data_IF_883781166220
#
_entry.id   IF_883781166220
#
_cell.length_a   1.000
_cell.length_b   1.000
_cell.length_c   1.000
_cell.angle_alpha   90.00
_cell.angle_beta   90.00
_cell.angle_gamma   90.00
#
_symmetry.space_group_name_H-M   'P 1'
#
loop_
_entity.id
_entity.type
_entity.pdbx_description
1 polymer ?
#
# COMPACT_ATOMS: atom_id res chain seq x y z
N UNK A 1 18.78 0.33 10.86
CA UNK A 1 19.66 -0.43 12.42
C UNK A 1 18.64 -0.99 13.46
N UNK A 2 17.55 -0.50 13.67
CA UNK A 2 16.40 -1.17 14.67
C UNK A 2 16.23 -2.04 14.19
N UNK A 3 15.70 -2.20 12.66
CA UNK A 3 14.87 -3.47 12.09
C UNK A 3 16.03 -5.11 11.90
N UNK A 4 17.64 -4.54 12.15
CA UNK A 4 18.48 -5.66 12.03
C UNK A 4 18.24 -6.29 13.11
N UNK A 5 18.14 -5.59 14.62
CA UNK A 5 18.02 -6.23 15.95
C UNK A 5 16.71 -7.40 16.05
N UNK A 6 15.72 -6.26 15.49
CA UNK A 6 14.47 -6.74 15.60
C UNK A 6 14.37 -8.52 15.06
N UNK A 7 15.33 -8.52 13.88
CA UNK A 7 15.17 -9.89 12.78
C UNK A 7 15.83 -10.19 13.37
N UNK A 8 17.20 -9.85 13.71
CA UNK A 8 18.03 -11.53 14.70
C UNK A 8 16.98 -11.49 16.13
N UNK A 9 15.99 -10.45 16.78
CA UNK A 9 15.37 -10.93 17.88
C UNK A 9 14.94 -12.56 17.52
N UNK A 10 13.96 -12.35 16.44
CA UNK A 10 12.54 -13.17 16.14
C UNK A 10 13.85 -14.25 15.17
N UNK A 11 14.34 -14.10 14.90
CA UNK A 11 15.61 -15.78 14.62
C UNK A 11 16.01 -16.18 15.39
N UNK A 12 16.20 -15.38 16.20
CA UNK A 12 16.84 -16.29 18.05
C UNK A 12 15.83 -16.79 18.27
N UNK A 13 14.80 -16.39 18.72
CA UNK A 13 13.60 -16.61 19.09
C UNK A 13 12.85 -17.95 18.78
N UNK A 14 13.21 -17.83 17.13
CA UNK A 14 12.14 -19.57 16.46
C UNK A 14 13.48 -20.28 16.45
N UNK A 15 14.87 -19.94 16.82
CA UNK A 15 16.32 -20.72 16.81
C UNK A 15 15.71 -21.55 18.24
N UNK A 16 15.68 -21.03 18.96
CA UNK A 16 15.47 -21.03 20.77
C UNK A 16 14.54 -22.17 20.72
N UNK A 17 13.38 -21.86 20.02
CA UNK A 17 11.92 -22.30 20.21
C UNK A 17 12.25 -23.60 19.67
N UNK A 18 12.48 -23.83 17.83
CA UNK A 18 12.81 -24.76 17.55
C UNK A 18 13.80 -25.86 18.61
N UNK A 19 14.59 -25.32 18.75
CA UNK A 19 15.89 -26.07 19.60
C UNK A 19 15.22 -27.02 20.92
N UNK A 20 14.79 -26.45 21.81
CA UNK A 20 13.57 -26.44 22.47
C UNK A 20 12.69 -27.72 22.59
N UNK A 21 11.72 -27.51 21.45
CA UNK A 21 10.70 -28.63 20.99
C UNK A 21 11.66 -30.10 20.68
N UNK A 22 13.07 -29.68 20.37
CA UNK A 22 13.26 -31.35 19.80
C UNK A 22 13.89 -31.58 21.09
N UNK A 23 14.90 -30.99 22.03
CA UNK A 23 15.17 -31.38 23.01
C UNK A 23 14.18 -32.41 24.06
N UNK A 24 12.89 -31.67 23.77
CA UNK A 24 11.91 -32.50 24.91
C UNK A 24 11.14 -33.86 24.30
N UNK A 25 11.33 -33.72 23.06
CA UNK A 25 11.10 -35.33 22.28
C UNK A 25 11.90 -36.51 22.96
N UNK A 26 13.32 -36.29 23.00
CA UNK A 26 13.95 -37.28 23.38
C UNK A 26 14.33 -37.83 24.93
N UNK A 27 14.03 -36.93 25.81
CA UNK A 27 14.34 -37.62 27.61
C UNK A 27 13.09 -37.80 28.24
N UNK A 28 11.94 -37.27 27.89
CA UNK A 28 10.84 -38.12 28.74
C UNK A 28 10.63 -37.24 29.58
N UNK A 29 10.92 -36.25 30.43
CA UNK A 29 11.27 -35.48 31.52
C UNK A 29 11.73 -34.29 31.79
N UNK A 30 11.12 -33.35 32.45
CA UNK A 30 11.44 -31.72 32.05
C UNK A 30 12.67 -31.32 32.11
N UNK A 31 13.28 -30.73 30.86
CA UNK A 31 14.56 -30.48 30.85
C UNK A 31 14.86 -29.10 31.76
N UNK A 32 15.71 -28.77 32.77
CA UNK A 32 15.78 -28.08 33.30
C UNK A 32 15.95 -26.63 32.85
N UNK A 33 16.42 -26.62 31.73
CA UNK A 33 16.25 -25.38 31.02
C UNK A 33 15.04 -25.03 30.52
N UNK A 34 14.50 -25.56 30.40
CA UNK A 34 12.82 -25.14 29.80
C UNK A 34 12.00 -25.11 31.00
N UNK A 35 12.32 -25.28 32.40
CA UNK A 35 11.68 -25.04 33.51
C UNK A 35 12.28 -23.21 34.06
N UNK A 36 13.63 -23.18 33.93
CA UNK A 36 13.63 -21.85 33.77
C UNK A 36 13.47 -20.75 32.95
N UNK A 37 13.21 -21.40 31.48
CA UNK A 37 12.47 -20.70 30.21
C UNK A 37 11.18 -20.04 30.91
N UNK A 38 10.41 -21.34 31.09
CA UNK A 38 9.08 -21.45 31.81
C UNK A 38 8.94 -20.56 32.46
N UNK A 39 9.85 -20.92 34.12
CA UNK A 39 10.21 -19.69 35.17
C UNK A 39 10.06 -18.34 34.60
N UNK A 40 11.16 -17.99 33.98
CA UNK A 40 10.98 -16.77 32.89
C UNK A 40 10.15 -15.88 32.40
N UNK A 41 9.04 -16.78 31.44
CA UNK A 41 8.51 -16.26 30.82
C UNK A 41 7.05 -16.43 31.59
N UNK A 42 7.02 -16.99 32.45
CA UNK A 42 5.75 -16.75 33.36
C UNK A 42 6.14 -15.39 34.61
N UNK A 43 7.62 -15.15 34.94
CA UNK A 43 7.90 -14.17 35.38
C UNK A 43 7.38 -12.93 34.73
N UNK A 44 7.39 -13.08 33.62
CA UNK A 44 7.14 -11.77 32.45
C UNK A 44 5.65 -12.14 32.11
N UNK A 45 4.91 -12.99 32.55
CA UNK A 45 3.54 -12.80 31.81
C UNK A 45 2.79 -13.06 33.02
N UNK A 46 3.19 -12.95 34.12
CA UNK A 46 2.22 -13.49 35.71
C UNK A 46 2.68 -11.98 36.48
N UNK A 47 3.36 -11.14 36.26
CA UNK A 47 3.39 -9.54 36.88
C UNK A 47 2.17 -8.22 36.33
N UNK A 48 1.82 -9.01 35.14
CA UNK A 48 0.57 -7.76 35.08
C UNK A 48 -0.31 -8.14 33.97
N UNK A 49 -1.10 -8.49 34.63
CA UNK A 49 -2.60 -8.08 33.80
C UNK A 49 -2.69 -7.31 32.92
N UNK A 50 -2.90 -7.61 31.51
CA UNK A 50 -3.33 -6.73 30.61
C UNK A 50 -2.96 -5.73 30.93
N UNK A 51 -1.80 -4.83 29.75
CA UNK A 51 -1.87 -3.63 28.54
C UNK A 51 -0.32 -3.59 27.98
N UNK A 52 -0.82 -3.85 26.36
CA UNK A 52 0.39 -3.67 25.85
C UNK A 52 1.43 -2.59 25.52
N UNK A 53 0.83 -1.35 26.34
CA UNK A 53 1.56 0.20 26.54
C UNK A 53 2.45 0.20 27.28
N UNK A 54 2.71 -1.22 28.52
CA UNK A 54 3.90 -1.02 29.29
C UNK A 54 4.74 -2.13 29.07
N UNK A 55 4.65 -2.85 27.79
CA UNK A 55 5.88 -3.58 27.46
C UNK A 55 6.83 -2.65 26.64
N UNK A 56 6.07 -1.33 25.98
CA UNK A 56 6.33 -0.06 24.96
C UNK A 56 7.53 1.05 26.67
N UNK A 57 6.95 1.14 27.27
CA UNK A 57 7.45 1.87 28.38
C UNK A 57 9.00 1.20 28.80
N UNK A 58 8.78 -0.34 29.55
CA UNK A 58 9.93 -0.92 29.60
C UNK A 58 11.12 -0.70 28.73
N UNK A 59 10.95 -1.38 27.23
CA UNK A 59 12.01 -1.10 26.41
C UNK A 59 12.52 0.43 26.26
N UNK A 60 11.67 1.73 26.44
CA UNK A 60 12.37 2.52 26.57
C UNK A 60 13.14 3.02 27.54
N UNK A 61 12.44 2.27 28.73
CA UNK A 61 13.40 2.25 30.22
C UNK A 61 14.82 1.82 29.90
N UNK A 62 15.02 0.51 29.21
CA UNK A 62 16.03 -0.12 28.79
C UNK A 62 17.08 0.80 28.35
N UNK A 63 16.69 1.33 27.37
CA UNK A 63 17.64 2.18 26.16
C UNK A 63 18.48 2.94 26.99
N UNK A 64 17.73 3.80 28.27
CA UNK A 64 17.97 4.95 28.66
C UNK A 64 19.20 5.15 29.93
N UNK A 65 18.82 3.65 30.18
CA UNK A 65 20.29 3.65 31.56
C UNK A 65 20.76 2.43 31.70
N UNK A 66 21.80 2.04 30.77
CA UNK A 66 22.71 0.41 30.38
C UNK A 66 23.73 0.74 31.98
N UNK A 67 22.81 0.44 33.22
CA UNK A 67 24.06 0.17 34.04
C UNK A 67 25.08 -1.19 33.68
N UNK A 68 26.21 -1.11 33.37
CA UNK A 68 27.13 -2.24 33.09
C UNK A 68 27.11 -3.70 33.91
N UNK A 69 26.99 -3.39 35.17
CA UNK A 69 26.98 -4.33 35.97
C UNK A 69 25.94 -5.54 36.26
N UNK A 70 24.72 -5.00 35.14
CA UNK A 70 23.98 -5.86 35.27
C UNK A 70 23.63 -7.00 34.05
N UNK A 71 24.54 -6.25 33.22
CA UNK A 71 24.84 -7.14 31.75
C UNK A 71 26.14 -8.03 31.84
N UNK A 72 26.96 -7.62 32.72
CA UNK A 72 28.22 -8.50 32.73
C UNK A 72 27.69 -9.71 33.85
N UNK A 73 27.01 -9.36 34.56
CA UNK A 73 26.26 -10.43 35.59
C UNK A 73 25.51 -11.46 34.90
N UNK A 74 25.24 -11.37 33.59
CA UNK A 74 24.45 -12.49 33.08
C UNK A 74 25.51 -12.65 31.82
N UNK A 75 25.89 -12.06 31.10
CA UNK A 75 27.32 -12.41 30.41
C UNK A 75 28.15 -13.43 31.19
N UNK A 76 28.28 -13.54 32.35
CA UNK A 76 28.84 -14.27 32.80
C UNK A 76 28.58 -15.92 33.45
N UNK A 77 27.21 -15.56 33.66
CA UNK A 77 25.92 -17.16 33.84
C UNK A 77 26.02 -17.42 32.78
N UNK A 78 25.74 -17.04 31.41
CA UNK A 78 25.34 -17.67 30.19
C UNK A 78 26.69 -17.95 29.28
N UNK A 79 28.06 -17.49 29.28
CA UNK A 79 29.12 -18.08 28.61
C UNK A 79 29.66 -19.23 29.00
N UNK A 80 29.36 -19.93 30.05
CA UNK A 80 29.43 -21.90 30.23
C UNK A 80 28.69 -22.29 29.44
N UNK A 81 27.51 -21.84 29.65
CA UNK A 81 26.17 -22.57 28.71
C UNK A 81 26.60 -22.54 27.27
N UNK A 82 27.40 -21.24 26.74
CA UNK A 82 27.32 -20.95 25.10
C UNK A 82 28.38 -21.95 24.66
N UNK A 83 29.62 -22.38 25.42
CA UNK A 83 30.61 -22.70 25.49
C UNK A 83 30.54 -24.75 25.68
N UNK A 84 29.69 -24.78 25.98
CA UNK A 84 29.26 -26.45 26.07
C UNK A 84 28.34 -26.38 24.80
N UNK A 85 27.16 -25.62 24.60
CA UNK A 85 26.25 -25.70 23.48
C UNK A 85 27.11 -25.81 22.25
N UNK A 86 27.75 -25.15 21.98
CA UNK A 86 29.00 -24.72 21.00
C UNK A 86 29.67 -26.02 20.63
N UNK A 87 30.11 -26.79 21.44
CA UNK A 87 30.94 -27.78 21.41
C UNK A 87 30.40 -29.16 20.55
N UNK A 88 28.60 -29.10 21.21
CA UNK A 88 27.93 -29.99 20.85
C UNK A 88 27.42 -29.94 19.36
N UNK A 89 27.24 -28.85 18.80
CA UNK A 89 26.10 -28.01 17.78
C UNK A 89 27.45 -28.62 16.45
N UNK A 90 28.70 -28.58 16.25
CA UNK A 90 29.22 -29.25 15.41
C UNK A 90 29.38 -30.61 14.94
N UNK A 91 29.17 -31.63 15.77
CA UNK A 91 29.06 -32.78 15.84
C UNK A 91 27.78 -33.64 15.33
N UNK A 92 26.50 -32.69 15.25
CA UNK A 92 25.28 -33.47 14.79
C UNK A 92 25.02 -33.25 13.15
N UNK A 93 25.53 -34.29 12.23
CA UNK A 93 25.09 -34.30 10.68
C UNK A 93 23.52 -33.42 10.47
N UNK A 94 22.61 -33.64 11.32
CA UNK A 94 20.89 -32.68 11.09
C UNK A 94 21.25 -31.56 11.21
N UNK A 95 22.53 -30.55 12.14
CA UNK A 95 22.66 -29.19 12.35
C UNK A 95 22.95 -28.34 10.95
N UNK A 96 23.95 -29.20 10.18
CA UNK A 96 24.13 -28.74 9.12
C UNK A 96 22.93 -29.05 8.12
N UNK A 97 22.14 -29.95 8.16
CA UNK A 97 21.49 -30.03 7.10
C UNK A 97 20.15 -28.81 7.42
N UNK A 98 19.54 -28.76 8.51
CA UNK A 98 18.96 -27.72 9.02
C UNK A 98 19.70 -26.06 9.03
N UNK A 99 20.85 -26.01 9.01
CA UNK A 99 21.17 -24.39 8.84
C UNK A 99 21.64 -24.31 7.19
N UNK A 100 22.10 -25.29 6.45
CA UNK A 100 21.72 -25.26 4.89
C UNK A 100 20.12 -24.82 4.69
N UNK A 101 19.49 -25.94 5.26
CA UNK A 101 17.85 -25.26 4.64
C UNK A 101 17.26 -24.04 5.21
N UNK A 102 17.67 -23.17 6.21
CA UNK A 102 17.77 -21.93 6.36
C UNK A 102 18.44 -21.02 5.46
N UNK A 103 19.61 -21.26 5.67
CA UNK A 103 20.56 -20.59 4.36
C UNK A 103 19.93 -20.43 3.40
N UNK A 104 19.40 -21.59 2.26
CA UNK A 104 18.61 -22.01 1.54
C UNK A 104 17.58 -21.08 1.27
N UNK A 105 16.65 -20.55 2.27
CA UNK A 105 15.18 -20.40 2.50
C UNK A 105 15.79 -18.67 2.54
N UNK A 106 16.39 -18.37 3.41
CA UNK A 106 17.06 -16.87 3.18
C UNK A 106 17.81 -16.47 1.79
N UNK A 107 18.36 -17.24 1.65
CA UNK A 107 18.87 -16.54 -0.34
C UNK A 107 17.79 -16.95 -1.16
N UNK A 108 16.65 -17.56 -1.50
CA UNK A 108 15.82 -18.09 -1.59
C UNK A 108 14.83 -16.69 -1.26
N UNK A 109 14.24 -16.34 -0.10
CA UNK A 109 14.10 -15.01 0.33
C UNK A 109 14.90 -13.81 -0.62
N UNK A 110 15.61 -13.66 -0.14
CA UNK A 110 16.41 -12.94 -0.67
C UNK A 110 16.23 -12.54 -2.03
N UNK A 111 16.56 -13.62 -3.01
CA UNK A 111 16.19 -14.21 -4.60
C UNK A 111 14.71 -13.41 -5.14
N UNK A 112 14.26 -13.68 -4.24
CA UNK A 112 12.27 -13.35 -4.38
C UNK A 112 12.04 -12.09 -4.19
N UNK A 113 12.92 -11.54 -3.30
CA UNK A 113 12.95 -9.91 -3.17
C UNK A 113 13.66 -8.90 -3.70
N UNK A 114 14.82 -9.75 -4.56
CA UNK A 114 15.32 -9.08 -5.36
C UNK A 114 15.16 -9.21 -6.82
N UNK A 115 14.23 -10.22 -7.34
CA UNK A 115 13.97 -10.63 -8.77
C UNK A 115 12.37 -9.82 -8.74
N UNK A 116 11.88 -9.96 -7.73
CA UNK A 116 10.50 -8.80 -7.59
C UNK A 116 10.78 -7.73 -7.73
N UNK A 117 12.20 -7.01 -7.50
CA UNK A 117 12.08 -5.00 -7.86
C UNK A 117 11.85 -4.91 -6.66
N UNK A 118 11.79 -5.00 -5.66
CA UNK A 118 11.22 -4.98 -4.47
C UNK A 118 12.14 -3.44 -3.87
N UNK A 119 12.93 -2.52 -4.39
CA UNK A 119 13.20 -1.24 -3.68
C UNK A 119 12.56 -0.15 -3.31
N UNK A 120 10.95 -0.92 -2.72
CA UNK A 120 10.44 -0.51 -1.42
C UNK A 120 10.87 -1.02 -0.43
N UNK A 121 10.71 0.43 0.57
CA UNK A 121 11.01 0.59 2.15
C UNK A 121 10.42 -0.69 2.92
N UNK A 122 11.00 -1.64 3.32
CA UNK A 122 10.91 -2.73 4.51
C UNK A 122 9.49 -2.31 5.72
N UNK A 123 9.09 -0.99 5.40
CA UNK A 123 8.38 -0.50 6.12
C UNK A 123 7.12 -0.98 6.37
N UNK A 124 6.79 -1.51 4.62
CA UNK A 124 4.94 -2.32 4.41
C UNK A 124 4.61 -3.12 5.37
N UNK A 125 5.70 -4.24 5.93
CA UNK A 125 5.51 -5.15 6.80
C UNK A 125 5.31 -5.31 7.65
N UNK A 126 5.77 -3.84 8.79
CA UNK A 126 4.97 -3.82 10.44
C UNK A 126 4.19 -2.82 10.35
N UNK A 127 3.24 -2.16 9.41
CA UNK A 127 2.11 -1.42 10.07
C UNK A 127 1.20 -2.72 10.06
N UNK A 128 0.50 -2.92 10.97
CA UNK A 128 -0.70 -4.05 11.30
C UNK A 128 -1.58 -3.22 10.77
N UNK A 129 -2.67 -3.92 9.61
CA UNK A 129 -3.60 -2.99 8.82
C UNK A 129 -4.58 -2.44 10.14
N UNK A 130 -4.49 -1.53 10.23
CA UNK A 130 -4.76 -0.62 11.13
C UNK A 130 -6.39 -0.10 10.58
N UNK A 131 -7.25 -1.00 11.48
CA UNK A 131 -8.73 -1.38 11.36
C UNK A 131 -9.26 0.26 11.66
N UNK A 132 -9.37 0.56 9.97
CA UNK A 132 -9.69 2.17 9.62
C UNK A 132 -10.94 1.99 9.81
N UNK A 133 -11.87 0.74 9.71
CA UNK A 133 -13.10 0.71 9.78
C UNK A 133 -14.25 2.14 10.55
N UNK A 134 -15.17 2.58 9.31
CA UNK A 134 -16.00 4.24 10.08
C UNK A 134 -15.05 5.29 10.08
N UNK A 135 -13.65 5.30 9.98
CA UNK A 135 -12.92 6.07 9.64
C UNK A 135 -13.78 7.46 9.05
N UNK A 136 -13.88 8.91 9.09
CA UNK A 136 -14.14 9.80 8.69
C UNK A 136 -13.38 10.58 7.64
N UNK A 137 -13.87 10.15 6.32
CA UNK A 137 -13.01 10.41 5.23
C UNK A 137 -11.63 12.25 5.57
N UNK A 138 -12.26 12.97 6.42
CA UNK A 138 -10.87 14.03 6.72
C UNK A 138 -10.66 13.53 7.84
N UNK A 139 -10.55 12.50 8.82
CA UNK A 139 -9.70 12.47 10.05
C UNK A 139 -7.80 12.33 9.69
N UNK A 140 -7.57 12.53 10.58
CA UNK A 140 -6.18 12.84 10.73
C UNK A 140 -5.58 11.64 10.71
N UNK A 141 -5.99 10.58 11.34
CA UNK A 141 -5.37 9.05 11.32
C UNK A 141 -5.78 8.57 9.75
N UNK A 142 -7.05 8.67 8.91
CA UNK A 142 -6.74 7.81 8.08
C UNK A 142 -6.59 8.95 6.36
N UNK A 143 -5.95 9.93 6.63
CA UNK A 143 -5.01 11.02 5.97
C UNK A 143 -4.01 10.82 5.94
N UNK A 144 -3.43 10.24 7.21
CA UNK A 144 -1.71 10.27 7.56
C UNK A 144 -0.94 8.28 7.25
N UNK A 145 -1.96 7.58 7.36
CA UNK A 145 -2.17 6.60 6.81
C UNK A 145 -2.17 6.51 5.42
N UNK A 146 -2.84 6.92 4.82
CA UNK A 146 -2.88 7.13 3.15
C UNK A 146 -1.27 7.75 3.03
N UNK A 147 -1.32 8.70 3.58
CA UNK A 147 0.24 9.50 2.57
C UNK A 147 1.30 8.65 3.31
N UNK A 148 1.35 7.65 4.38
CA UNK A 148 2.61 7.11 4.98
C UNK A 148 2.73 5.71 4.01
N UNK A 149 2.07 4.85 4.24
CA UNK A 149 1.71 3.59 3.42
C UNK A 149 1.08 3.06 2.42
N UNK A 150 0.27 4.06 1.29
CA UNK A 150 -0.33 3.83 0.04
C UNK A 150 0.17 4.96 -1.04
N UNK A 151 0.50 6.04 -0.34
CA UNK A 151 0.84 6.72 -1.57
C UNK A 151 2.56 6.87 -1.65
N UNK A 152 2.86 6.07 -3.06
CA UNK A 152 4.53 6.07 -3.09
C UNK A 152 4.43 7.05 -4.24
N UNK A 153 5.61 7.53 -3.61
CA UNK A 153 6.55 8.55 -4.22
C UNK A 153 7.22 8.54 -6.01
N UNK A 154 7.52 9.33 -6.61
CA UNK A 154 7.63 9.19 -7.80
C UNK A 154 9.23 8.24 -8.04
N UNK A 155 9.34 7.33 -8.57
CA UNK A 155 10.33 6.60 -8.79
C UNK A 155 12.11 7.28 -9.21
N UNK A 156 11.29 8.46 -9.33
CA UNK A 156 12.89 9.44 -10.57
C UNK A 156 13.48 8.73 -11.36
N UNK A 157 14.31 9.46 -12.27
CA UNK A 157 15.17 9.42 -13.75
C UNK A 157 14.29 9.21 -14.83
N UNK A 158 14.49 8.95 -15.96
CA UNK A 158 14.01 8.71 -17.07
C UNK A 158 12.49 8.02 -17.70
N UNK A 159 11.83 8.43 -18.06
CA UNK A 159 10.28 7.58 -18.34
C UNK A 159 10.67 6.41 -18.99
N UNK A 160 9.90 5.03 -18.60
CA UNK A 160 10.57 3.97 -19.15
C UNK A 160 9.14 3.54 -19.59
N UNK A 161 8.34 3.73 -20.46
CA UNK A 161 7.46 3.89 -21.89
C UNK A 161 7.84 2.64 -22.76
N UNK A 162 6.99 2.26 -23.48
CA UNK A 162 6.76 0.88 -24.43
C UNK A 162 6.94 1.98 -25.70
N UNK A 163 6.12 2.84 -25.59
CA UNK A 163 6.08 3.98 -26.64
C UNK A 163 6.22 5.01 -26.84
N UNK A 164 7.80 5.63 -26.67
CA UNK A 164 7.82 7.19 -25.65
C UNK A 164 7.79 8.31 -26.76
N UNK A 165 7.48 7.96 -28.16
CA UNK A 165 7.12 8.64 -29.20
C UNK A 165 6.05 9.29 -29.50
N UNK A 166 5.05 8.44 -28.81
CA UNK A 166 3.75 8.25 -28.82
C UNK A 166 3.06 9.72 -27.97
N UNK A 167 1.93 10.96 -28.67
CA UNK A 167 2.36 11.85 -28.06
C UNK A 167 1.26 12.53 -27.01
N UNK A 168 0.26 11.50 -27.66
CA UNK A 168 -1.20 11.18 -26.54
C UNK A 168 -0.99 9.52 -26.57
N UNK A 169 -1.24 8.89 -25.87
CA UNK A 169 -2.24 7.95 -25.38
C UNK A 169 -2.96 7.40 -25.07
N UNK A 170 -3.83 8.35 -24.83
CA UNK A 170 -5.84 8.45 -24.69
C UNK A 170 -6.19 7.71 -25.64
N UNK A 171 -7.42 7.26 -25.27
CA UNK A 171 -8.03 6.21 -26.37
C UNK A 171 -8.52 7.14 -27.42
N UNK A 172 -9.15 8.09 -27.19
CA UNK A 172 -9.41 9.37 -27.93
C UNK A 172 -9.10 10.74 -28.35
N UNK A 173 -7.96 10.81 -27.53
CA UNK A 173 -7.24 12.14 -27.84
C UNK A 173 -7.16 12.52 -26.52
N UNK A 174 -7.70 12.84 -25.60
CA UNK A 174 -8.17 13.44 -24.21
C UNK A 174 -7.17 13.95 -23.65
N UNK A 175 -6.47 13.54 -24.08
CA UNK A 175 -4.89 14.41 -23.10
C UNK A 175 -4.31 15.81 -23.62
N UNK A 176 -4.95 15.26 -24.93
CA UNK A 176 -4.24 16.39 -26.48
C UNK A 176 -5.80 17.57 -25.99
N UNK A 177 -7.14 17.11 -26.13
CA UNK A 177 -8.11 17.78 -25.88
C UNK A 177 -8.27 18.57 -24.40
N UNK A 178 -7.50 18.30 -23.66
CA UNK A 178 -7.60 18.76 -22.10
C UNK A 178 -6.49 20.07 -22.22
N UNK A 179 -5.67 19.11 -22.81
CA UNK A 179 -4.11 19.97 -22.91
C UNK A 179 -4.76 21.65 -23.69
N UNK A 180 -5.48 21.56 -24.66
CA UNK A 180 -5.99 22.38 -25.82
C UNK A 180 -6.83 22.95 -25.02
N UNK A 181 -7.76 22.64 -24.04
CA UNK A 181 -8.71 23.71 -23.07
C UNK A 181 -8.37 24.53 -22.05
N UNK A 182 -6.79 23.92 -21.52
CA UNK A 182 -6.04 25.02 -20.70
C UNK A 182 -5.09 25.27 -21.06
N UNK A 183 -5.32 25.72 -22.35
CA UNK A 183 -4.44 26.86 -23.80
C UNK A 183 -2.95 26.10 -23.39
N UNK A 184 -2.79 24.99 -23.06
CA UNK A 184 -1.32 24.45 -23.01
C UNK A 184 -0.69 24.86 -21.29
N UNK A 185 -1.45 25.48 -20.34
CA UNK A 185 -1.03 25.54 -18.88
C UNK A 185 -0.01 24.33 -18.86
N UNK A 186 1.28 25.05 -18.20
CA UNK A 186 2.32 23.96 -17.73
C UNK A 186 2.42 24.28 -16.18
N UNK A 187 2.73 23.28 -15.58
CA UNK A 187 2.46 23.09 -14.02
C UNK A 187 1.21 22.67 -13.58
N UNK A 188 0.41 22.56 -14.03
CA UNK A 188 -0.75 22.08 -13.67
C UNK A 188 -1.19 20.88 -12.75
N UNK A 189 -1.99 20.85 -11.94
CA UNK A 189 -2.47 19.26 -11.17
C UNK A 189 -3.53 18.76 -11.57
N UNK A 190 -3.27 17.51 -11.25
CA UNK A 190 -4.26 16.14 -11.89
C UNK A 190 -4.48 14.82 -10.90
N UNK A 191 -5.87 14.46 -10.80
CA UNK A 191 -5.94 12.89 -10.18
C UNK A 191 -6.54 12.19 -11.59
N UNK A 192 -5.95 11.03 -11.90
CA UNK A 192 -6.10 10.07 -12.43
C UNK A 192 -6.87 9.02 -12.15
N UNK A 193 -8.16 8.43 -11.88
CA UNK A 193 -8.82 7.27 -11.50
C UNK A 193 -9.12 6.21 -12.76
N UNK A 194 -8.43 5.25 -12.39
CA UNK A 194 -8.18 4.16 -13.41
C UNK A 194 -7.04 4.23 -14.43
N UNK A 195 -6.01 4.45 -14.02
CA UNK A 195 -4.81 4.94 -14.22
C UNK A 195 -3.94 3.51 -15.30
N UNK A 196 -4.39 2.41 -15.24
CA UNK A 196 -4.39 1.21 -15.91
C UNK A 196 -2.53 0.46 -15.72
N UNK A 197 -1.94 0.57 -16.75
CA UNK A 197 -0.69 0.42 -17.00
C UNK A 197 0.76 1.90 -16.77
N UNK A 198 -0.61 2.70 -16.51
CA UNK A 198 0.35 4.01 -16.36
C UNK A 198 1.20 4.74 -17.41
N UNK A 199 0.33 4.02 -19.06
CA UNK A 199 1.21 4.39 -20.36
C UNK A 199 0.01 4.34 -21.22
N UNK A 200 -0.68 3.24 -21.68
CA UNK A 200 -1.48 3.10 -22.75
C UNK A 200 -2.74 3.57 -22.36
N UNK A 201 -3.18 4.19 -22.69
CA UNK A 201 -4.92 5.05 -22.39
C UNK A 201 -4.44 6.01 -21.39
N UNK A 202 -3.89 6.17 -21.04
CA UNK A 202 -3.52 7.20 -19.84
C UNK A 202 -4.01 8.52 -20.45
N UNK A 203 -5.15 9.52 -19.90
CA UNK A 203 -5.46 10.57 -20.25
C UNK A 203 -4.58 11.68 -19.45
N UNK A 204 -3.70 11.34 -18.56
CA UNK A 204 -3.10 12.23 -17.57
C UNK A 204 -0.88 12.65 -18.60
N UNK A 205 -0.82 11.31 -19.27
CA UNK A 205 0.67 11.31 -19.57
C UNK A 205 1.28 12.49 -20.81
N UNK A 206 0.31 12.42 -21.17
CA UNK A 206 1.05 14.11 -22.06
C UNK A 206 1.30 15.46 -21.32
N UNK A 207 0.01 15.53 -20.49
CA UNK A 207 -0.12 16.45 -19.06
C UNK A 207 0.96 16.47 -18.72
N UNK A 208 1.30 15.48 -18.09
CA UNK A 208 2.83 15.18 -16.99
C UNK A 208 3.69 15.24 -17.71
N UNK A 209 4.00 14.78 -19.04
CA UNK A 209 5.79 14.64 -19.46
C UNK A 209 5.94 16.06 -20.60
N UNK A 210 4.65 16.58 -20.91
CA UNK A 210 5.53 17.59 -22.22
C UNK A 210 4.54 18.79 -21.29
N UNK A 211 3.75 18.93 -20.41
CA UNK A 211 3.07 20.37 -19.49
C UNK A 211 3.78 20.23 -18.36
N UNK A 212 4.69 19.44 -17.53
CA UNK A 212 4.98 19.30 -16.37
C UNK A 212 3.83 19.21 -15.41
N UNK A 213 2.81 19.23 -15.91
CA UNK A 213 1.67 18.44 -14.73
C UNK A 213 2.01 17.66 -13.51
N UNK A 214 1.44 18.02 -12.33
CA UNK A 214 1.94 17.32 -10.97
C UNK A 214 0.46 16.31 -10.84
N UNK A 215 0.91 15.29 -9.88
CA UNK A 215 -0.43 14.49 -9.61
C UNK A 215 -0.32 13.01 -8.63
N UNK A 216 -1.88 12.70 -8.84
CA UNK A 216 -1.72 11.08 -8.42
C UNK A 216 -2.46 10.44 -9.23
N UNK A 217 -1.86 9.52 -9.48
CA UNK A 217 -2.35 7.94 -9.98
C UNK A 217 -3.03 7.02 -9.24
N UNK A 218 -4.32 6.37 -9.35
CA UNK A 218 -4.81 5.68 -8.89
C UNK A 218 -5.35 4.33 -9.50
N UNK A 219 -4.57 3.49 -9.13
CA UNK A 219 -4.81 1.87 -9.93
C UNK A 219 -5.05 0.46 -8.88
N UNK A 220 -6.43 0.19 -8.61
CA UNK A 220 -6.94 -0.59 -7.93
C UNK A 220 -5.63 -2.22 -8.53
N UNK A 221 -6.12 -2.33 -9.40
CA UNK A 221 -5.74 -3.82 -9.80
C UNK A 221 -4.12 -4.10 -9.86
N UNK A 222 -3.50 -5.05 -8.49
CA UNK A 222 -2.49 -5.36 -8.42
C UNK A 222 -1.01 -5.55 -9.52
N UNK A 223 -1.85 -6.06 -10.80
CA UNK A 223 -0.81 -5.93 -11.77
C UNK A 223 -0.91 -4.81 -12.82
N UNK A 224 -1.77 -4.29 -13.08
CA UNK A 224 -1.99 -2.75 -13.59
C UNK A 224 -0.96 -1.87 -12.73
N UNK A 225 -1.22 -1.65 -11.54
CA UNK A 225 -0.73 -1.06 -10.34
C UNK A 225 1.12 -1.64 -10.67
N UNK A 226 1.48 -2.52 -10.73
CA UNK A 226 2.71 -2.93 -10.67
C UNK A 226 3.83 -2.49 -12.23
N UNK A 227 3.09 -2.23 -13.26
CA UNK A 227 3.40 -2.26 -14.23
C UNK A 227 3.71 -0.67 -14.87
N UNK A 228 2.03 -0.01 -13.81
CA UNK A 228 2.43 1.10 -13.94
C UNK A 228 3.39 1.80 -13.23
N UNK A 229 4.12 1.29 -11.96
CA UNK A 229 5.51 1.45 -11.34
C UNK A 229 6.45 1.20 -11.95
N UNK A 230 6.24 0.47 -13.17
CA UNK A 230 7.53 0.52 -13.61
C UNK A 230 7.92 1.04 -15.17
N UNK A 231 6.69 2.06 -15.94
CA UNK A 231 6.65 3.31 -16.31
C UNK A 231 7.63 4.64 -15.71
N UNK A 232 7.99 4.16 -14.46
CA UNK A 232 8.85 5.50 -13.98
C UNK A 232 8.38 6.93 -14.01
N UNK A 233 7.01 6.97 -14.08
CA UNK A 233 6.19 8.51 -13.71
C UNK A 233 6.47 9.01 -13.24
N UNK A 234 6.51 10.38 -12.80
CA UNK A 234 7.25 11.62 -12.39
C UNK A 234 6.18 11.89 -11.32
N UNK A 235 4.94 11.62 -11.45
CA UNK A 235 3.58 11.73 -10.46
C UNK A 235 3.74 10.53 -9.58
N UNK A 236 2.86 11.04 -8.37
CA UNK A 236 2.75 10.17 -7.03
C UNK A 236 1.67 8.59 -7.82
N UNK A 237 1.96 7.62 -7.31
CA UNK A 237 0.68 6.43 -7.42
C UNK A 237 0.50 6.10 -5.93
N UNK A 238 -0.63 5.32 -6.53
CA UNK A 238 -1.38 4.72 -5.10
C UNK A 238 -2.21 3.34 -5.76
N UNK A 239 -2.18 2.27 -5.05
CA UNK A 239 -3.16 0.97 -5.02
C UNK A 239 -4.26 1.07 -4.35
N UNK A 240 -5.65 1.98 -4.73
CA UNK A 240 -6.17 1.63 -3.82
C UNK A 240 -7.11 1.88 -5.46
N UNK A 241 -8.37 1.28 -4.68
CA UNK A 241 -9.97 1.78 -5.69
C UNK A 241 -10.81 3.19 -4.88
N UNK A 242 -11.23 4.37 -5.63
CA UNK A 242 -11.81 5.09 -4.95
C UNK A 242 -13.37 4.51 -3.99
N UNK A 243 -13.69 5.11 -2.75
CA UNK A 243 -14.72 4.36 -2.37
C UNK A 243 -15.80 4.98 -2.67
N UNK A 244 -17.04 4.16 -2.88
CA UNK A 244 -18.79 5.15 -3.33
C UNK A 244 -18.92 5.27 -1.88
N UNK A 245 -18.34 5.38 -0.89
CA UNK A 245 -19.02 6.02 0.40
C UNK A 245 -17.63 6.85 1.10
N UNK A 246 -18.49 7.77 2.10
CA UNK A 246 -17.73 8.96 2.75
C UNK A 246 -16.64 7.88 3.78
N UNK A 247 -16.15 6.99 3.49
CA UNK A 247 -15.39 6.00 4.25
C UNK A 247 -14.75 5.57 3.34
N UNK A 248 -13.50 4.60 4.12
CA UNK A 248 -12.22 3.31 3.75
C UNK A 248 -13.44 2.40 3.42
N UNK A 249 -13.12 1.38 2.76
CA UNK A 249 -13.30 0.06 3.43
C UNK A 249 -12.68 -1.09 2.36
N UNK A 250 -12.56 -2.10 2.47
CA UNK A 250 -12.27 -3.33 1.73
C UNK A 250 -13.13 -4.06 0.90
N UNK A 251 -13.00 -4.04 -0.50
CA UNK A 251 -13.60 -4.43 -1.24
C UNK A 251 -13.41 -5.76 -2.23
N UNK A 252 -13.98 -6.77 -2.65
CA UNK A 252 -13.46 -7.96 -3.70
C UNK A 252 -13.64 -6.45 -5.01
N UNK A 253 -13.01 -6.88 -5.92
CA UNK A 253 -12.39 -6.36 -7.17
C UNK A 253 -11.88 -7.57 -7.88
N UNK A 254 -12.18 -7.46 -9.32
CA UNK A 254 -12.81 -8.23 -10.44
C UNK A 254 -10.95 -8.14 -11.33
N UNK A 255 -10.33 -8.85 -11.17
CA UNK A 255 -9.20 -7.85 -12.02
C UNK A 255 -9.72 -8.53 -13.71
N UNK A 256 -8.94 -7.21 -14.19
CA UNK A 256 -9.19 -7.49 -15.81
C UNK A 256 -8.26 -6.65 -16.40
N UNK A 257 -7.95 -6.96 -17.72
CA UNK A 257 -6.72 -5.96 -18.40
C UNK A 257 -7.65 -4.67 -18.25
N UNK A 258 -8.03 -4.07 -19.16
CA UNK A 258 -8.95 -2.23 -19.00
C UNK A 258 -9.81 -2.34 -18.75
N UNK A 259 -10.88 -3.54 -18.09
CA UNK A 259 -11.93 -3.34 -17.32
C UNK A 259 -12.43 -3.75 -15.94
N UNK A 260 -11.79 -3.70 -15.17
CA UNK A 260 -11.24 -3.71 -13.69
C UNK A 260 -12.16 -3.26 -12.63
N UNK A 261 -13.13 -3.56 -11.63
CA UNK A 261 -14.36 -3.27 -11.43
C UNK A 261 -14.46 -4.24 -10.06
N UNK A 262 -15.34 -3.10 -8.87
CA UNK A 262 -15.48 -3.64 -7.78
C UNK A 262 -16.90 -4.48 -8.11
N UNK A 263 -16.71 -5.45 -7.12
CA UNK A 263 -18.19 -6.10 -8.17
C UNK A 263 -18.89 -6.88 -6.25
N UNK A 264 -20.21 -6.97 -6.53
CA UNK A 264 -20.96 -7.77 -5.28
C UNK A 264 -20.02 -9.16 -5.34
N UNK A 265 -20.70 -9.87 -3.70
CA UNK A 265 -20.15 -11.28 -3.31
C UNK A 265 -21.07 -11.99 -4.16
N UNK A 266 -21.66 -12.14 -4.77
CA UNK A 266 -22.61 -12.91 -5.76
C UNK A 266 -22.56 -13.30 -7.16
N UNK A 267 -21.45 -12.18 -7.64
CA UNK A 267 -20.58 -12.18 -8.90
C UNK A 267 -18.98 -13.00 -8.66
N UNK A 268 -18.77 -13.23 -7.50
CA UNK A 268 -17.39 -14.15 -7.09
C UNK A 268 -18.14 -15.71 -7.65
N UNK A 269 -18.92 -16.00 -7.94
CA UNK A 269 -19.65 -17.17 -8.15
C UNK A 269 -18.78 -17.20 -9.74
N UNK A 270 -18.63 -16.08 -10.43
CA UNK A 270 -18.42 -16.01 -11.57
C UNK A 270 -16.98 -16.78 -12.06
N UNK A 271 -16.22 -17.40 -13.30
CA UNK A 271 -14.77 -17.30 -13.63
C UNK A 271 -14.38 -15.61 -14.02
N UNK A 272 -13.37 -15.42 -13.46
CA UNK A 272 -12.53 -14.42 -13.05
C UNK A 272 -11.55 -14.50 -12.01
N UNK A 273 -10.61 -13.88 -12.01
CA UNK A 273 -9.17 -13.63 -11.00
C UNK A 273 -9.81 -12.52 -10.07
N UNK A 274 -9.66 -12.55 -8.47
CA UNK A 274 -10.46 -11.84 -7.94
C UNK A 274 -9.47 -11.53 -7.10
N UNK A 275 -9.45 -10.21 -5.99
CA UNK A 275 -8.54 -9.83 -4.90
C UNK A 275 -9.08 -8.80 -3.98
N UNK A 276 -8.81 -8.37 -3.09
CA UNK A 276 -8.92 -7.83 -2.25
C UNK A 276 -8.39 -6.64 -2.48
N UNK A 277 -9.41 -5.02 -2.30
CA UNK A 277 -8.55 -4.15 -2.60
C UNK A 277 -8.84 -3.03 -1.15
N UNK A 278 -8.02 -1.76 -1.09
CA UNK A 278 -8.55 -0.94 -0.15
C UNK A 278 -9.66 0.02 -0.77
N UNK A 279 -10.24 0.74 -0.85
CA UNK A 279 -10.87 2.20 -1.26
C UNK A 279 -10.88 3.27 -0.43
N UNK A 280 -10.75 4.30 -1.15
CA UNK A 280 -10.46 5.54 -0.35
C UNK A 280 -11.41 6.44 -0.13
N UNK A 281 -12.20 7.25 0.07
CA UNK A 281 -12.75 8.54 -0.31
C UNK A 281 -11.86 9.34 -1.16
N UNK A 282 -12.27 10.15 -2.44
CA UNK A 282 -12.19 11.15 -3.24
C UNK A 282 -11.36 11.89 -2.37
N UNK A 283 -11.95 12.50 -1.35
CA UNK A 283 -11.68 13.51 -0.26
C UNK A 283 -10.12 13.18 0.25
N UNK A 284 -10.36 11.83 0.85
CA UNK A 284 -9.30 11.91 1.65
C UNK A 284 -7.59 11.42 1.10
N UNK A 285 -8.40 11.40 -0.47
CA UNK A 285 -6.93 11.24 -1.30
C UNK A 285 -6.55 12.45 -1.90
N UNK A 286 -7.29 13.74 -1.85
CA UNK A 286 -6.78 15.03 -2.23
C UNK A 286 -6.30 15.50 -0.83
N UNK A 287 -6.61 15.25 0.15
CA UNK A 287 -6.23 15.49 1.54
C UNK A 287 -4.83 15.03 1.81
N UNK A 288 -4.68 13.82 1.48
CA UNK A 288 -3.21 13.15 1.66
C UNK A 288 -2.37 13.79 0.49
N UNK A 289 -2.65 14.05 -0.77
CA UNK A 289 -1.69 14.56 -1.72
C UNK A 289 -1.80 16.42 -1.74
N UNK A 290 -2.57 16.97 -0.74
CA UNK A 290 -2.50 18.14 -0.04
C UNK A 290 -3.05 19.50 -1.79
N UNK A 291 -3.68 17.97 -2.42
CA UNK A 291 -4.60 18.50 -3.98
C UNK A 291 -5.95 18.82 -3.64
N UNK A 292 -6.37 19.85 -2.57
CA UNK A 292 -8.06 20.16 -2.49
C UNK A 292 -8.77 21.62 -3.55
N UNK A 293 -7.37 21.46 -4.10
CA UNK A 293 -7.51 22.60 -5.51
C UNK A 293 -6.86 21.90 -6.16
N UNK A 294 -7.64 21.60 -7.57
CA UNK A 294 -7.29 20.69 -8.26
C UNK A 294 -7.36 21.18 -9.87
N UNK A 295 -6.45 21.06 -10.87
CA UNK A 295 -6.75 21.52 -12.15
C UNK A 295 -7.93 20.56 -13.31
N UNK A 296 -7.56 19.02 -13.22
CA UNK A 296 -8.25 18.36 -13.88
C UNK A 296 -8.50 16.85 -12.67
N UNK A 297 -9.39 16.56 -12.60
CA UNK A 297 -10.04 15.19 -12.35
C UNK A 297 -10.52 14.49 -13.48
N UNK A 298 -9.25 13.33 -13.91
CA UNK A 298 -9.64 12.20 -14.76
C UNK A 298 -10.21 10.81 -14.08
N UNK A 299 -11.78 10.46 -14.31
CA UNK A 299 -12.28 9.61 -13.48
C UNK A 299 -13.12 8.49 -14.55
N UNK A 300 -12.53 7.34 -14.60
CA UNK A 300 -12.61 6.42 -14.72
C UNK A 300 -12.61 4.63 -14.13
N UNK A 301 -14.01 4.41 -12.93
CA UNK A 301 -13.79 2.97 -12.18
C UNK A 301 -14.39 2.73 -12.78
N UNK A 302 -14.87 1.81 -13.99
CA UNK A 302 -15.65 0.89 -14.25
C UNK A 302 -17.54 0.93 -13.65
N UNK A 303 -18.19 2.30 -13.55
CA UNK A 303 -19.84 2.36 -13.35
C UNK A 303 -19.85 2.98 -12.40
N UNK A 304 -18.64 3.12 -11.11
CA UNK A 304 -19.45 3.75 -9.98
C UNK A 304 -18.97 5.35 -10.09
N UNK A 305 -18.70 6.26 -11.36
CA UNK A 305 -18.31 7.69 -11.26
C UNK A 305 -19.32 8.46 -10.60
N UNK A 306 -20.51 8.26 -10.37
CA UNK A 306 -21.31 8.89 -9.78
C UNK A 306 -21.23 8.97 -8.37
N UNK A 307 -21.06 7.49 -7.85
CA UNK A 307 -21.27 7.22 -6.66
C UNK A 307 -19.87 8.13 -5.74
N UNK A 308 -18.89 7.77 -6.51
CA UNK A 308 -17.13 8.42 -5.90
C UNK A 308 -17.94 10.09 -5.83
N UNK A 309 -18.51 10.66 -6.97
CA UNK A 309 -18.65 11.95 -6.97
C UNK A 309 -19.57 12.90 -5.83
N UNK A 310 -20.71 11.68 -5.03
CA UNK A 310 -21.58 12.02 -4.51
C UNK A 310 -21.09 12.30 -3.14
N UNK A 311 -19.93 11.69 -2.73
CA UNK A 311 -18.95 11.64 -1.48
C UNK A 311 -18.66 12.92 -0.98
N UNK A 312 -18.28 13.63 -2.35
CA UNK A 312 -17.20 14.71 -2.61
C UNK A 312 -17.75 15.91 -0.94
N UNK A 313 -17.29 16.58 -0.46
CA UNK A 313 -17.48 18.23 0.27
C UNK A 313 -17.59 18.66 -0.85
N UNK A 314 -18.29 19.16 -1.59
CA UNK A 314 -18.25 20.39 -2.89
C UNK A 314 -17.93 21.66 -1.88
N UNK A 315 -18.00 21.72 -0.87
CA UNK A 315 -17.78 23.32 -0.11
C UNK A 315 -16.26 23.30 0.11
N UNK A 316 -15.53 22.37 0.07
CA UNK A 316 -14.28 21.95 0.93
C UNK A 316 -13.23 21.92 -0.19
N UNK A 317 -13.78 21.47 -1.28
CA UNK A 317 -12.71 21.12 -2.79
C UNK A 317 -13.37 22.57 -4.05
N UNK A 318 -12.06 22.32 -4.70
CA UNK A 318 -12.25 22.99 -6.11
C UNK A 318 -11.79 22.24 -7.33
N UNK A 319 -12.04 21.80 -8.32
CA UNK A 319 -11.99 21.13 -9.12
C UNK A 319 -12.06 22.01 -10.48
N UNK A 320 -11.18 22.13 -11.38
CA UNK A 320 -11.82 23.27 -12.74
C UNK A 320 -12.35 22.38 -13.62
N UNK A 321 -11.96 21.10 -14.10
CA UNK A 321 -12.21 20.43 -14.95
C UNK A 321 -12.72 18.90 -14.34
N UNK A 322 -13.17 18.30 -14.64
CA UNK A 322 -13.76 16.50 -13.97
C UNK A 322 -14.06 15.89 -15.81
N UNK A 323 -13.07 15.08 -16.37
CA UNK A 323 -13.20 13.96 -17.15
C UNK A 323 -13.62 12.99 -16.64
N UNK A 324 -15.11 12.69 -16.81
CA UNK A 324 -16.03 11.63 -16.49
C UNK A 324 -16.13 10.36 -17.80
N UNK A 325 -15.39 8.63 -17.20
CA UNK A 325 -15.86 7.93 -18.10
C UNK A 325 -17.86 7.94 -18.04
N UNK A 326 -18.50 7.48 -19.21
CA UNK A 326 -20.30 7.72 -18.71
C UNK A 326 -20.76 6.47 -19.81
N UNK A 327 -19.52 5.66 -20.06
CA UNK A 327 -20.40 4.07 -20.61
C UNK A 327 -20.53 2.98 -19.63
N UNK A 328 -20.07 3.13 -18.89
CA UNK A 328 -20.69 2.16 -17.46
C UNK A 328 -21.31 2.40 -16.58
N UNK A 329 -21.85 3.75 -16.28
CA UNK A 329 -23.07 4.39 -15.22
C UNK A 329 -24.44 3.95 -15.51
N UNK A 330 -24.48 3.15 -14.37
CA UNK A 330 -25.87 2.44 -14.61
C UNK A 330 -26.76 3.36 -14.41
N UNK A 331 -27.05 4.65 -14.08
CA UNK A 331 -28.15 5.41 -13.92
C UNK A 331 -27.97 6.26 -15.69
N UNK A 332 -26.84 6.55 -16.44
CA UNK A 332 -27.33 6.56 -17.56
C UNK A 332 -26.78 8.15 -17.79
N UNK A 333 -26.20 8.36 -18.94
CA UNK A 333 -25.79 9.59 -19.72
C UNK A 333 -26.45 10.63 -18.96
N UNK A 334 -27.24 10.97 -19.01
CA UNK A 334 -28.55 11.61 -18.64
C UNK A 334 -28.48 12.54 -17.12
N UNK A 335 -28.53 11.48 -16.45
CA UNK A 335 -28.07 11.69 -15.37
C UNK A 335 -26.65 12.10 -14.76
N UNK A 336 -26.04 11.74 -14.99
CA UNK A 336 -24.13 12.29 -15.03
C UNK A 336 -24.46 14.08 -15.61
N UNK A 337 -24.91 14.17 -16.68
CA UNK A 337 -24.98 15.70 -16.88
C UNK A 337 -26.46 17.05 -16.12
N UNK A 338 -26.85 15.72 -15.92
CA UNK A 338 -27.91 16.66 -14.52
C UNK A 338 -27.33 17.05 -13.44
N UNK A 339 -26.33 15.85 -12.77
CA UNK A 339 -25.67 16.03 -11.71
C UNK A 339 -24.64 16.54 -11.49
N UNK A 340 -24.04 17.05 -12.31
CA UNK A 340 -23.00 17.83 -13.12
C UNK A 340 -23.43 19.45 -12.54
N UNK A 341 -24.53 19.28 -13.61
CA UNK A 341 -24.97 20.92 -13.87
C UNK A 341 -25.70 21.48 -12.50
N UNK A 342 -25.76 20.42 -11.53
CA UNK A 342 -26.36 20.94 -10.14
C UNK A 342 -24.86 21.07 -9.06
N UNK A 343 -24.42 20.42 -10.03
CA UNK A 343 -22.80 21.09 -8.94
C UNK A 343 -22.06 22.23 -9.85
N UNK A 344 -22.78 22.77 -10.52
CA UNK A 344 -22.27 24.28 -10.69
C UNK A 344 -21.44 23.91 -12.63
N UNK A 345 -21.21 22.86 -12.59
CA UNK A 345 -20.46 22.65 -13.70
C UNK A 345 -21.22 22.88 -15.23
N UNK A 346 -20.90 23.06 -16.81
CA UNK A 346 -21.23 22.82 -17.19
C UNK A 346 -20.44 21.71 -18.43
N UNK A 347 -21.20 21.02 -19.52
CA UNK A 347 -20.63 19.90 -20.52
C UNK A 347 -20.03 20.71 -21.45
N UNK A 348 -18.28 21.05 -21.69
CA UNK A 348 -17.91 21.13 -22.37
C UNK A 348 -17.55 20.91 -23.66
N UNK A 349 -17.68 19.23 -23.36
CA UNK A 349 -17.18 18.55 -25.21
C UNK A 349 -17.61 16.59 -24.23
N UNK A 350 -17.57 16.23 -25.22
CA UNK A 350 -17.78 14.91 -25.35
C UNK A 350 -17.32 14.14 -26.37
N UNK A 351 -15.87 13.42 -25.55
CA UNK A 351 -14.89 12.29 -26.81
C UNK A 351 -15.20 10.93 -26.28
N UNK A 352 -15.64 10.50 -27.61
CA UNK A 352 -15.89 9.07 -27.20
C UNK A 352 -16.72 8.34 -26.13
N UNK A 353 -16.79 8.21 -25.45
CA UNK A 353 -17.31 7.66 -24.00
C UNK A 353 -17.09 8.62 -22.80
N UNK A 354 -16.08 9.62 -22.76
CA UNK A 354 -15.86 10.79 -21.62
C UNK A 354 -16.34 11.41 -22.31
N UNK A 355 -16.84 12.03 -20.98
CA UNK A 355 -17.56 14.06 -20.93
C UNK A 355 -16.88 14.84 -19.92
N UNK A 356 -16.25 15.79 -20.92
CA UNK A 356 -15.29 17.16 -20.56
C UNK A 356 -16.38 18.16 -19.65
N UNK A 357 -16.68 17.92 -18.19
CA UNK A 357 -17.45 19.08 -17.49
C UNK A 357 -16.22 20.05 -16.73
N UNK A 358 -16.73 21.48 -17.16
CA UNK A 358 -15.75 22.40 -16.64
C UNK A 358 -16.79 23.14 -15.59
N UNK A 359 -16.17 23.95 -14.46
CA UNK A 359 -17.20 24.31 -13.59
C UNK A 359 -17.55 25.84 -14.09
N UNK A 360 -18.68 26.10 -14.08
CA UNK A 360 -18.82 27.51 -14.38
C UNK A 360 -18.40 28.73 -13.53
#
# INVERSE_FOLDING_TARGET
YIYIYIYIYIYIYIYIYIYCFFLYDREGSECPELLLFKRWTDSLLFQHDYKVDKVKQLIVLQINDPKPAKMDMLLRRTAPIYIRARHNFFRCPRTWVMTLLVALFTLLLILVLNTRGYKGDISFIFFPDEDLTGAAQDSIELISYIRQLHVLSPTGGAYNLKNPRTKDPSQNGQGLLIANFFSHKKGGTFIEAGAYDGEDLSNTLYLEKELDWKGLLVEPDPWNFWSLRKKSRSVHAIQCCLSPFPYPREVTFRQSDTMGRIVAQEETKSKGIFTRVKCFPLYSLMKAQNLTVLDLLSLDVEGMEIQVLETLPWDKVSINAILIEVAHVSEGKSYVKSYMERKNYSLETEVGDDYLFVRK
#
